data_IF_053118391588
#
_entry.id   IF_053118391588
#
_cell.length_a   1.000
_cell.length_b   1.000
_cell.length_c   1.000
_cell.angle_alpha   90.00
_cell.angle_beta   90.00
_cell.angle_gamma   90.00
#
_symmetry.space_group_name_H-M   'P 1'
#
loop_
_entity.id
_entity.type
_entity.pdbx_description
1 polymer ?
#
# COMPACT_ATOMS: atom_id res chain seq x y z
N UNK A 1 -28.40 2.58 22.34
CA UNK A 1 -27.56 3.43 22.27
C UNK A 1 -26.94 3.64 20.77
N UNK A 2 -27.86 5.16 20.25
CA UNK A 2 -27.74 4.85 18.40
C UNK A 2 -26.06 5.05 18.02
N UNK A 3 -25.76 3.96 17.28
CA UNK A 3 -24.42 3.90 16.39
C UNK A 3 -24.95 5.39 15.61
N UNK A 4 -24.22 6.31 15.94
CA UNK A 4 -23.85 7.53 14.79
C UNK A 4 -23.35 7.37 13.52
N UNK A 5 -23.70 6.47 12.92
CA UNK A 5 -22.82 6.08 11.29
C UNK A 5 -22.06 7.16 11.01
N UNK A 6 -21.07 7.31 11.00
CA UNK A 6 -20.68 8.52 10.44
C UNK A 6 -20.68 9.22 8.85
N UNK A 7 -21.26 9.64 7.98
CA UNK A 7 -21.41 9.93 7.33
C UNK A 7 -20.72 9.74 6.31
N UNK A 8 -20.68 8.99 5.09
CA UNK A 8 -19.78 8.06 3.72
C UNK A 8 -19.24 9.73 3.12
N UNK A 9 -17.70 9.69 3.47
CA UNK A 9 -17.32 10.44 2.51
C UNK A 9 -17.59 10.96 1.03
N UNK A 10 -17.71 11.82 0.64
CA UNK A 10 -18.29 12.47 -0.80
C UNK A 10 -17.06 12.07 -1.56
N UNK A 11 -17.21 11.44 -2.03
CA UNK A 11 -16.05 10.63 -3.70
C UNK A 11 -16.07 11.51 -5.00
N UNK A 12 -15.18 12.27 -5.19
CA UNK A 12 -15.33 12.89 -6.29
C UNK A 12 -14.36 12.34 -7.25
N UNK A 13 -15.04 11.82 -8.32
CA UNK A 13 -14.17 11.38 -9.79
C UNK A 13 -14.37 12.62 -10.86
N UNK A 14 -13.63 12.47 -11.67
CA UNK A 14 -13.28 13.27 -12.32
C UNK A 14 -14.38 13.74 -13.29
N UNK A 15 -15.43 14.84 -14.12
CA UNK A 15 -16.34 14.42 -14.54
C UNK A 15 -16.44 14.55 -15.90
N UNK A 16 -17.20 14.03 -16.81
CA UNK A 16 -17.27 13.33 -17.99
C UNK A 16 -16.69 14.51 -19.21
N UNK A 17 -15.31 14.30 -19.31
CA UNK A 17 -14.46 15.12 -20.37
C UNK A 17 -13.18 15.77 -19.99
N UNK A 18 -13.16 15.46 -18.69
CA UNK A 18 -11.85 16.14 -17.81
C UNK A 18 -10.44 15.30 -17.97
N UNK A 19 -9.50 15.86 -18.64
CA UNK A 19 -7.94 15.34 -19.01
C UNK A 19 -7.63 15.34 -17.92
N UNK A 20 -6.17 15.07 -17.94
CA UNK A 20 -5.50 14.58 -16.99
C UNK A 20 -5.79 12.96 -16.17
N UNK A 21 -6.72 12.45 -16.52
CA UNK A 21 -7.45 11.63 -15.60
C UNK A 21 -6.04 10.23 -15.27
N UNK A 22 -5.22 10.16 -16.24
CA UNK A 22 -4.58 8.55 -16.51
C UNK A 22 -5.15 7.77 -17.23
N UNK A 23 -4.63 7.14 -17.74
CA UNK A 23 -5.45 5.67 -18.92
C UNK A 23 -5.87 4.89 -17.85
N UNK A 24 -6.23 4.57 -16.61
CA UNK A 24 -7.08 3.24 -16.04
C UNK A 24 -7.63 4.23 -14.67
N UNK A 25 -8.07 5.08 -15.21
CA UNK A 25 -9.70 5.94 -14.54
C UNK A 25 -10.53 5.72 -14.94
N UNK A 26 -12.17 4.95 -15.12
CA UNK A 26 -12.49 5.86 -13.44
C UNK A 26 -12.72 4.51 -12.51
N UNK A 27 -12.77 5.33 -11.39
CA UNK A 27 -13.02 4.92 -10.13
C UNK A 27 -14.73 4.28 -10.07
N UNK A 28 -15.74 4.69 -11.28
CA UNK A 28 -16.91 4.99 -10.82
C UNK A 28 -17.39 5.00 -9.56
N UNK A 29 -16.79 6.47 -9.25
CA UNK A 29 -16.94 6.68 -7.56
C UNK A 29 -17.05 6.06 -6.66
N UNK A 30 -16.21 4.45 -6.97
CA UNK A 30 -15.51 3.90 -5.83
C UNK A 30 -14.29 4.53 -4.77
N UNK A 31 -13.78 5.47 -5.57
CA UNK A 31 -12.85 6.08 -5.19
C UNK A 31 -12.90 7.59 -5.25
N UNK A 32 -11.89 8.30 -4.83
CA UNK A 32 -11.45 9.79 -5.13
C UNK A 32 -10.44 9.20 -6.32
N UNK A 33 -10.44 10.79 -6.93
CA UNK A 33 -9.19 10.51 -8.57
C UNK A 33 -8.99 12.03 -9.15
N UNK A 34 -6.97 12.32 -8.22
CA UNK A 34 -6.49 13.46 -7.95
C UNK A 34 -5.97 13.92 -9.25
N UNK A 35 -6.07 15.15 -9.78
CA UNK A 35 -4.97 15.95 -10.88
C UNK A 35 -3.80 15.40 -10.76
N UNK A 36 -3.16 15.68 -11.76
CA UNK A 36 -1.33 15.38 -11.54
C UNK A 36 -0.46 17.12 -10.61
N UNK A 37 -0.64 16.55 -9.56
CA UNK A 37 0.10 17.44 -8.59
C UNK A 37 -0.72 17.88 -7.28
N UNK A 38 -2.30 17.68 -7.57
CA UNK A 38 -3.24 18.03 -6.81
C UNK A 38 -2.86 17.98 -5.31
N UNK A 39 -2.80 16.53 -5.06
CA UNK A 39 -2.19 16.15 -3.68
C UNK A 39 -0.69 16.33 -3.90
N UNK A 40 -0.09 16.78 -3.14
CA UNK A 40 1.24 17.02 -2.44
C UNK A 40 1.24 16.44 -1.24
N UNK A 41 2.24 15.42 -1.04
CA UNK A 41 2.42 14.75 0.18
C UNK A 41 3.40 15.36 0.97
N UNK A 42 4.04 16.69 0.62
CA UNK A 42 5.11 17.53 1.34
C UNK A 42 4.23 19.16 2.07
N UNK A 43 2.71 18.51 1.47
CA UNK A 43 1.75 20.01 2.51
C UNK A 43 0.78 19.34 3.00
N UNK A 44 0.40 17.74 2.77
CA UNK A 44 -0.59 17.22 3.66
C UNK A 44 -0.05 16.12 4.21
N UNK A 45 1.17 15.32 4.16
CA UNK A 45 1.39 14.54 5.60
C UNK A 45 2.00 15.26 6.50
N UNK A 46 1.64 15.03 7.60
CA UNK A 46 1.47 15.17 9.28
C UNK A 46 2.92 14.53 10.04
N UNK A 47 4.00 13.52 9.10
CA UNK A 47 4.69 12.49 9.58
C UNK A 47 4.09 11.80 10.84
N UNK A 48 2.83 11.07 10.65
CA UNK A 48 2.35 10.60 11.51
C UNK A 48 2.29 9.43 10.91
N UNK A 49 2.28 8.15 11.79
CA UNK A 49 1.73 6.74 11.26
C UNK A 49 0.89 5.74 12.29
N UNK A 50 -0.03 5.61 11.37
CA UNK A 50 -0.65 4.05 12.42
C UNK A 50 -0.35 3.31 13.00
N UNK A 51 0.65 2.37 12.45
CA UNK A 51 1.45 1.17 13.31
C UNK A 51 2.53 0.72 12.37
N UNK A 52 3.13 0.11 13.25
CA UNK A 52 4.84 -0.42 12.97
C UNK A 52 4.67 -2.04 13.31
N UNK A 53 4.68 -2.81 12.64
CA UNK A 53 4.59 -4.49 12.62
C UNK A 53 5.91 -5.05 11.88
N UNK A 54 6.51 -6.29 12.96
CA UNK A 54 7.30 -7.06 12.45
C UNK A 54 6.60 -8.32 12.11
N UNK A 55 7.65 -9.01 11.51
CA UNK A 55 7.57 -10.34 10.92
C UNK A 55 6.17 -10.61 10.08
N UNK A 56 5.28 -10.13 9.12
CA UNK A 56 4.44 -10.06 8.47
C UNK A 56 4.65 -10.76 7.52
N UNK A 57 3.68 -11.43 7.09
CA UNK A 57 4.20 -12.42 6.11
C UNK A 57 3.23 -12.23 4.79
N UNK A 58 1.63 -11.18 5.19
CA UNK A 58 0.69 -10.79 4.41
C UNK A 58 1.19 -9.72 3.33
N UNK A 59 2.48 -9.25 3.46
CA UNK A 59 2.25 -7.84 3.42
C UNK A 59 3.15 -7.65 2.11
N UNK A 60 3.54 -8.94 1.70
CA UNK A 60 4.41 -9.15 0.47
C UNK A 60 5.30 -10.51 0.43
N UNK A 61 6.34 -10.46 -0.67
CA UNK A 61 7.11 -11.94 -0.39
C UNK A 61 8.04 -12.25 0.81
N UNK A 62 7.98 -12.80 1.41
CA UNK A 62 8.94 -13.42 2.59
C UNK A 62 8.51 -12.64 4.15
N UNK A 63 9.35 -13.03 4.94
CA UNK A 63 9.29 -12.32 6.29
C UNK A 63 9.37 -10.66 6.03
N UNK A 64 8.46 -10.00 6.41
CA UNK A 64 8.61 -8.31 6.50
C UNK A 64 8.38 -7.97 7.29
N UNK A 65 9.20 -6.31 8.07
CA UNK A 65 8.26 -5.47 8.63
C UNK A 65 7.42 -4.64 7.68
N UNK A 66 6.60 -3.87 8.41
CA UNK A 66 5.51 -3.05 7.58
C UNK A 66 5.55 -2.16 8.37
N UNK A 67 5.01 -0.88 7.54
CA UNK A 67 4.97 0.47 8.41
C UNK A 67 3.51 1.15 6.85
N UNK A 68 2.51 1.12 8.50
CA UNK A 68 1.51 2.00 8.02
C UNK A 68 1.20 3.33 8.60
N UNK A 69 1.81 4.34 6.94
CA UNK A 69 1.37 5.46 7.44
C UNK A 69 0.09 5.80 7.53
N UNK A 70 0.34 6.74 7.86
CA UNK A 70 -1.26 8.10 8.07
C UNK A 70 -1.61 8.83 6.93
N UNK A 71 -3.15 9.05 6.41
CA UNK A 71 -3.85 9.60 5.70
C UNK A 71 -3.99 9.49 4.05
N UNK A 72 -4.99 9.39 3.79
CA UNK A 72 -5.16 8.75 2.79
C UNK A 72 -6.44 9.31 1.81
N UNK A 73 -6.69 10.43 0.80
CA UNK A 73 -7.69 10.99 0.17
C UNK A 73 -8.52 9.97 -0.40
N UNK A 74 -7.92 9.04 -1.15
CA UNK A 74 -8.32 7.88 -2.37
C UNK A 74 -9.73 7.48 -1.63
N UNK A 75 -10.42 7.57 -0.05
CA UNK A 75 -11.22 7.23 0.24
C UNK A 75 -12.21 5.98 -0.02
N UNK A 76 -11.77 4.84 -0.64
CA UNK A 76 -12.05 3.89 -1.49
C UNK A 76 -13.59 3.66 -0.20
N UNK A 77 -14.42 2.60 -1.25
CA UNK A 77 -15.68 2.36 -0.84
C UNK A 77 -15.22 0.63 -0.33
N UNK A 78 -15.24 0.60 1.13
CA UNK A 78 -14.97 -0.36 1.80
C UNK A 78 -13.62 -0.65 2.10
N UNK A 79 -12.51 0.60 2.38
CA UNK A 79 -11.43 0.38 2.46
C UNK A 79 -11.12 -0.30 3.55
N UNK A 80 -9.85 -1.33 3.82
CA UNK A 80 -9.84 -1.81 5.11
C UNK A 80 -9.15 -1.18 6.07
N UNK A 81 -8.52 -0.14 5.87
CA UNK A 81 -8.19 1.06 6.32
C UNK A 81 -8.48 2.50 6.50
N UNK A 82 -10.09 2.62 6.19
CA UNK A 82 -10.84 3.86 6.24
C UNK A 82 -10.88 4.51 7.78
N UNK A 83 -10.13 3.80 8.46
CA UNK A 83 -9.59 4.72 10.06
C UNK A 83 -8.38 5.25 10.17
N UNK A 84 -7.43 5.40 9.10
CA UNK A 84 -6.21 6.00 9.15
C UNK A 84 -6.36 6.88 7.92
N UNK A 85 -7.53 7.19 7.47
CA UNK A 85 -7.62 8.31 6.26
C UNK A 85 -7.44 9.47 6.87
N UNK A 86 -7.38 9.99 8.11
CA UNK A 86 -7.02 11.16 8.22
C UNK A 86 -5.39 10.82 8.31
N UNK A 87 -4.95 12.20 8.16
CA UNK A 87 -3.21 12.39 8.44
C UNK A 87 -2.73 12.61 9.44
N UNK A 88 -3.54 12.81 10.51
CA UNK A 88 -3.31 12.84 12.12
C UNK A 88 -3.68 11.64 12.67
N UNK A 89 -3.91 10.83 12.05
CA UNK A 89 -4.51 9.14 12.77
C UNK A 89 -2.97 8.49 13.43
N UNK A 90 -3.53 7.67 14.57
CA UNK A 90 -1.68 6.89 15.17
C UNK A 90 -0.56 8.03 15.13
N UNK A 91 0.12 8.00 15.83
CA UNK A 91 1.65 8.72 16.10
C UNK A 91 2.03 9.21 15.91
N UNK A 92 3.49 10.19 16.23
CA UNK A 92 4.26 10.59 15.01
C UNK A 92 5.82 9.84 14.99
N UNK A 93 6.19 10.08 13.61
CA UNK A 93 7.18 9.50 13.43
C UNK A 93 8.45 10.15 13.87
N UNK A 94 9.24 8.83 14.40
CA UNK A 94 10.28 9.66 15.27
C UNK A 94 11.78 9.20 14.52
N UNK A 95 12.46 10.01 15.26
CA UNK A 95 14.00 8.97 14.85
C UNK A 95 14.22 7.61 15.49
N UNK A 96 13.84 7.40 17.08
CA UNK A 96 13.73 5.97 17.76
C UNK A 96 12.96 5.12 17.01
N UNK A 97 11.67 5.55 16.35
CA UNK A 97 11.35 4.72 16.03
C UNK A 97 11.88 4.18 14.76
N UNK A 98 12.17 4.87 13.28
CA UNK A 98 12.97 4.48 12.52
C UNK A 98 14.57 3.80 12.95
N UNK A 99 15.38 4.22 13.57
CA UNK A 99 15.94 3.32 14.17
C UNK A 99 15.98 2.13 14.97
N UNK A 100 14.88 1.90 15.04
CA UNK A 100 13.98 0.24 15.80
C UNK A 100 13.95 -0.51 14.33
N UNK A 101 13.37 0.70 13.40
CA UNK A 101 12.78 -0.45 11.99
C UNK A 101 14.06 -0.81 11.63
N UNK A 102 15.25 0.37 12.08
CA UNK A 102 16.34 -0.18 11.04
C UNK A 102 17.15 -1.25 11.58
N UNK A 103 17.31 -1.69 13.10
CA UNK A 103 17.42 -2.51 13.84
C UNK A 103 16.99 -4.15 13.61
N UNK A 104 15.63 -3.84 13.39
CA UNK A 104 14.41 -5.05 13.43
C UNK A 104 15.16 -5.76 11.50
N UNK A 105 15.15 -4.56 10.98
CA UNK A 105 15.41 -5.19 9.35
C UNK A 105 16.74 -5.86 9.20
N UNK A 106 17.84 -5.84 10.19
CA UNK A 106 19.15 -6.49 10.18
C UNK A 106 19.06 -8.19 10.68
N UNK A 107 17.77 -8.44 10.88
CA UNK A 107 17.06 -9.34 10.82
C UNK A 107 17.80 -10.68 9.69
N UNK A 108 18.60 -11.35 9.70
CA UNK A 108 18.56 -12.29 8.58
C UNK A 108 16.99 -13.44 7.89
N UNK A 109 16.35 -13.55 8.38
CA UNK A 109 14.74 -14.21 7.94
C UNK A 109 13.84 -12.79 7.57
N UNK A 110 14.18 -11.73 7.61
CA UNK A 110 13.69 -10.62 7.16
C UNK A 110 14.14 -10.00 6.09
N UNK A 111 13.59 -10.42 5.39
CA UNK A 111 13.62 -9.55 3.71
C UNK A 111 13.73 -8.25 2.96
N UNK A 112 12.72 -7.75 3.97
CA UNK A 112 12.20 -6.49 3.69
C UNK A 112 11.18 -5.57 4.36
N UNK A 113 10.84 -4.76 3.87
CA UNK A 113 9.67 -3.70 4.44
C UNK A 113 9.15 -3.22 3.10
N UNK A 114 7.72 -3.34 4.15
CA UNK A 114 6.96 -2.91 3.06
C UNK A 114 5.61 -1.69 3.56
N UNK A 115 5.77 -0.45 2.62
CA UNK A 115 5.03 0.63 3.16
C UNK A 115 3.72 0.13 3.00
N UNK A 116 2.63 0.58 3.74
CA UNK A 116 1.37 0.72 3.53
C UNK A 116 0.25 1.20 4.14
N UNK A 117 -1.03 1.53 4.65
CA UNK A 117 -1.70 2.17 5.71
C UNK A 117 -2.66 3.02 4.40
N UNK A 118 -2.21 4.00 4.90
CA UNK A 118 -2.65 5.48 4.40
C UNK A 118 -2.27 5.25 2.91
N UNK A 119 -1.85 6.60 2.24
CA UNK A 119 -1.19 6.48 1.38
C UNK A 119 0.29 7.21 1.06
N UNK A 120 1.38 5.94 0.85
CA UNK A 120 2.39 6.02 0.89
C UNK A 120 2.98 7.02 0.14
N UNK A 121 2.70 7.28 -0.97
CA UNK A 121 2.74 8.31 -1.71
C UNK A 121 2.54 9.81 -1.50
N UNK A 122 2.07 10.17 -0.17
CA UNK A 122 1.42 11.14 0.28
C UNK A 122 2.36 11.18 1.44
N UNK A 123 3.02 10.36 2.05
CA UNK A 123 3.88 10.51 3.10
C UNK A 123 5.57 10.20 3.03
N UNK A 124 5.73 10.71 1.84
CA UNK A 124 6.78 11.14 1.03
C UNK A 124 7.88 11.62 2.26
N UNK A 125 7.58 12.71 2.92
CA UNK A 125 8.25 13.19 3.88
C UNK A 125 8.81 12.66 5.16
N UNK A 126 8.08 11.24 5.46
CA UNK A 126 8.65 10.00 6.28
C UNK A 126 9.53 9.00 5.50
N UNK A 127 8.90 8.47 4.36
CA UNK A 127 9.43 7.40 3.51
C UNK A 127 10.66 7.24 2.80
N UNK A 128 10.54 8.81 1.91
CA UNK A 128 12.11 8.60 1.60
C UNK A 128 13.50 9.19 2.39
N UNK A 129 13.15 9.58 3.66
CA UNK A 129 14.59 9.38 4.71
C UNK A 129 14.29 8.10 4.28
N UNK A 130 13.72 6.87 5.12
CA UNK A 130 13.53 5.54 5.19
C UNK A 130 14.61 5.08 4.32
N UNK A 131 13.92 5.14 3.07
CA UNK A 131 13.91 4.56 2.21
C UNK A 131 15.39 5.02 1.78
N UNK A 132 16.19 5.94 1.85
CA UNK A 132 17.13 6.51 1.57
C UNK A 132 18.59 5.87 2.49
N UNK A 133 17.84 5.47 4.21
CA UNK A 133 18.51 5.35 4.57
C UNK A 133 18.81 4.02 4.43
N UNK A 134 17.10 2.97 4.20
CA UNK A 134 17.45 1.26 3.88
C UNK A 134 18.61 1.05 2.87
N UNK A 135 18.75 1.61 2.37
CA UNK A 135 19.34 1.89 1.23
C UNK A 135 21.06 2.29 1.19
N UNK A 136 21.24 3.12 2.09
CA UNK A 136 22.50 3.37 2.51
C UNK A 136 22.99 2.06 3.48
N UNK A 137 22.55 1.45 4.29
CA UNK A 137 22.70 0.44 5.59
C UNK A 137 22.72 -0.91 5.00
N UNK A 138 21.82 -1.53 3.48
CA UNK A 138 21.39 -2.54 3.43
C UNK A 138 21.43 -3.26 1.58
N UNK A 139 21.91 -1.51 0.79
CA UNK A 139 21.84 -1.73 -0.38
C UNK A 139 20.51 -2.33 -0.87
N UNK A 140 20.97 -3.08 -1.40
CA UNK A 140 19.28 -4.16 -2.36
C UNK A 140 19.60 -5.28 -1.59
N UNK A 141 20.13 -5.75 -0.79
CA UNK A 141 20.02 -6.69 0.04
C UNK A 141 18.37 -7.14 1.19
N UNK A 142 17.75 -6.28 1.45
CA UNK A 142 16.55 -5.75 1.74
C UNK A 142 15.81 -5.06 1.12
N UNK A 143 14.60 -5.45 0.22
CA UNK A 143 13.77 -5.38 -0.61
C UNK A 143 12.76 -4.14 -0.16
N UNK A 144 12.30 -3.40 -0.92
CA UNK A 144 11.28 -2.05 -0.28
C UNK A 144 10.05 -2.60 -1.22
N UNK A 145 8.84 -2.82 -0.48
CA UNK A 145 7.52 -2.92 -1.28
C UNK A 145 6.91 -1.89 -0.72
N UNK A 146 5.64 -0.82 -1.68
CA UNK A 146 4.87 -0.02 -1.48
C UNK A 146 3.62 -0.31 -2.03
N UNK A 147 2.61 -0.17 -1.23
CA UNK A 147 1.26 -0.17 -1.64
C UNK A 147 0.94 1.34 -2.34
N UNK A 148 -0.40 1.61 -3.07
CA UNK A 148 -0.65 2.91 -3.40
C UNK A 148 -2.07 2.94 -4.14
N UNK A 149 -2.56 3.62 -4.07
CA UNK A 149 -4.22 3.65 -4.91
C UNK A 149 -3.71 4.69 -6.30
N UNK A 150 -2.47 4.83 -6.16
CA UNK A 150 -2.11 5.59 -7.63
C UNK A 150 -1.58 4.40 -8.57
N UNK A 151 -1.88 5.16 -10.00
CA UNK A 151 -1.15 4.33 -10.82
C UNK A 151 -0.01 4.52 -11.26
N UNK A 152 1.15 3.04 -11.81
CA UNK A 152 2.00 3.67 -12.55
C UNK A 152 1.62 4.54 -13.49
N UNK A 153 0.91 4.98 -14.27
CA UNK A 153 1.03 5.90 -14.98
C UNK A 153 0.57 7.70 -14.11
N UNK A 154 -0.53 7.17 -13.36
CA UNK A 154 -0.78 8.18 -12.42
C UNK A 154 0.92 9.26 -11.73
N UNK A 155 1.76 8.32 -11.29
CA UNK A 155 3.06 8.18 -10.71
C UNK A 155 4.33 9.06 -11.69
N UNK A 156 3.97 8.78 -12.84
CA UNK A 156 5.03 8.71 -14.23
C UNK A 156 4.65 9.95 -14.78
N UNK A 157 2.96 10.76 -14.54
CA UNK A 157 2.53 11.66 -15.62
C UNK A 157 3.46 13.25 -15.34
N UNK A 158 3.40 13.83 -16.44
CA UNK A 158 3.54 15.46 -16.90
C UNK A 158 3.00 16.24 -15.31
N UNK A 159 3.10 17.10 -14.10
CA UNK A 159 2.68 17.79 -13.60
C UNK A 159 2.43 16.75 -11.76
N UNK A 160 2.94 15.89 -11.93
CA UNK A 160 2.99 14.97 -10.55
C UNK A 160 4.23 15.45 -10.07
N UNK A 161 4.42 15.25 -8.80
CA UNK A 161 5.10 16.04 -7.39
C UNK A 161 6.50 15.37 -7.43
N UNK A 162 7.72 16.04 -7.72
CA UNK A 162 9.20 15.11 -7.97
C UNK A 162 9.02 13.98 -6.72
N UNK A 163 8.77 14.25 -5.34
CA UNK A 163 9.03 13.41 -3.97
C UNK A 163 8.79 12.03 -4.25
N UNK A 164 7.25 11.96 -4.95
CA UNK A 164 6.86 10.35 -5.74
C UNK A 164 7.63 10.07 -6.75
N UNK A 165 8.19 10.79 -7.44
CA UNK A 165 9.03 9.92 -8.35
C UNK A 165 10.44 9.82 -7.53
N UNK A 166 10.99 10.41 -6.95
CA UNK A 166 11.82 9.84 -6.05
C UNK A 166 11.66 8.77 -5.09
N UNK A 167 10.64 8.56 -4.34
CA UNK A 167 9.99 7.17 -3.82
C UNK A 167 10.31 6.15 -4.58
N UNK A 168 9.43 6.18 -5.76
CA UNK A 168 9.73 5.30 -6.80
C UNK A 168 11.02 4.75 -7.22
N UNK A 169 11.89 5.70 -7.36
CA UNK A 169 13.10 5.31 -7.69
C UNK A 169 14.09 4.17 -6.28
N UNK A 170 13.39 4.71 -5.52
CA UNK A 170 14.25 3.87 -3.89
C UNK A 170 13.32 2.50 -3.67
N UNK A 171 11.95 2.16 -4.26
CA UNK A 171 11.39 1.32 -3.93
C UNK A 171 11.66 -0.34 -5.10
N UNK A 172 11.42 -1.54 -4.59
CA UNK A 172 11.63 -2.41 -5.67
C UNK A 172 10.63 -3.03 -6.16
N UNK A 173 9.13 -3.29 -5.53
CA UNK A 173 7.84 -3.72 -5.93
C UNK A 173 7.08 -2.84 -5.39
N UNK A 174 5.85 -2.61 -6.44
CA UNK A 174 4.94 -1.57 -6.45
C UNK A 174 3.54 -2.42 -6.53
N UNK A 175 2.73 -2.46 -4.98
CA UNK A 175 1.32 -2.71 -5.79
C UNK A 175 0.25 -1.56 -6.08
N UNK A 176 0.39 -1.42 -7.26
CA UNK A 176 -0.41 -0.03 -7.82
C UNK A 176 -2.14 -0.39 -7.85
N UNK A 177 -2.67 1.01 -8.03
CA UNK A 177 -4.11 0.95 -8.03
C UNK A 177 -5.08 1.14 -6.87
N UNK A 178 -6.53 1.58 -6.76
CA UNK A 178 -7.14 1.87 -5.62
C UNK A 178 -7.59 0.58 -5.86
N UNK A 179 -8.31 0.54 -4.02
CA UNK A 179 -9.29 -0.64 -4.11
C UNK A 179 -10.32 -0.63 -4.58
N UNK A 180 -10.55 -1.40 -5.80
CA UNK A 180 -12.40 -1.15 -6.01
C UNK A 180 -13.23 -2.45 -5.56
N UNK A 181 -14.03 -2.03 -5.04
CA UNK A 181 -14.92 -3.15 -4.45
C UNK A 181 -15.63 -4.26 -5.48
N UNK A 182 -15.77 -3.76 -5.89
CA UNK A 182 -16.59 -4.80 -7.61
C UNK A 182 -15.86 -5.52 -8.35
N UNK A 183 -14.32 -4.97 -8.02
CA UNK A 183 -13.85 -5.97 -8.71
C UNK A 183 -12.33 -7.10 -7.57
N UNK A 184 -13.62 -6.83 -6.34
CA UNK A 184 -12.67 -7.53 -4.83
C UNK A 184 -12.46 -8.84 -5.16
N UNK A 185 -11.21 -9.40 -4.99
CA UNK A 185 -10.94 -11.30 -5.43
C UNK A 185 -10.11 -11.05 -3.64
N UNK A 186 -10.08 -12.29 -3.30
CA UNK A 186 -9.50 -12.56 -2.07
C UNK A 186 -8.82 -14.10 -2.30
N UNK A 187 -8.71 -14.54 -4.01
CA UNK A 187 -7.58 -15.32 -4.84
C UNK A 187 -6.46 -14.73 -4.97
N UNK A 188 -6.45 -13.62 -5.17
CA UNK A 188 -5.15 -12.44 -5.62
C UNK A 188 -4.60 -12.31 -4.53
N UNK A 189 -3.20 -12.47 -5.60
CA UNK A 189 -1.89 -12.92 -4.33
C UNK A 189 -1.34 -11.20 -3.93
N UNK A 190 -1.17 -10.88 -2.95
CA UNK A 190 -1.30 -9.81 -1.54
C UNK A 190 -2.09 -8.31 -2.19
N UNK A 191 -3.23 -8.74 -3.21
CA UNK A 191 -3.60 -7.82 -3.60
C UNK A 191 -5.17 -7.93 -3.36
N UNK A 192 -5.78 -6.36 -3.17
CA UNK A 192 -7.25 -6.79 -2.84
C UNK A 192 -8.35 -6.64 -3.65
N UNK A 193 -7.91 -6.22 -5.13
CA UNK A 193 -8.99 -5.75 -5.88
C UNK A 193 -8.19 -6.20 -7.62
N UNK A 194 -9.22 -7.02 -8.33
CA UNK A 194 -8.25 -7.00 -10.15
C UNK A 194 -7.83 -6.13 -11.06
N UNK A 195 -7.97 -4.88 -10.32
CA UNK A 195 -7.97 -3.87 -11.14
C UNK A 195 -5.96 -3.09 -10.71
N UNK A 196 -5.81 -4.08 -9.74
CA UNK A 196 -4.04 -3.84 -9.29
C UNK A 196 -3.61 -4.64 -9.86
N UNK A 197 -2.13 -3.78 -9.82
CA UNK A 197 -0.98 -5.11 -10.23
C UNK A 197 0.05 -5.24 -9.12
N UNK A 198 0.75 -5.78 -9.81
CA UNK A 198 2.49 -5.85 -8.33
C UNK A 198 3.25 -5.95 -9.52
N UNK A 199 3.99 -4.55 -9.84
CA UNK A 199 5.25 -4.40 -10.33
C UNK A 199 6.38 -4.22 -10.02
N UNK A 200 7.50 -4.76 -10.67
CA UNK A 200 8.91 -4.63 -10.74
C UNK A 200 9.31 -3.46 -11.15
N UNK A 201 9.32 -2.22 -9.85
CA UNK A 201 9.81 -1.03 -10.02
C UNK A 201 11.22 -0.58 -11.07
N UNK A 202 12.39 -1.38 -10.58
CA UNK A 202 13.39 -1.44 -11.14
C UNK A 202 13.36 -1.61 -13.10
N UNK A 203 13.08 -2.38 -13.29
CA UNK A 203 12.27 -3.30 -14.57
C UNK A 203 11.69 -2.30 -15.37
N UNK A 204 10.01 -1.93 -15.00
CA UNK A 204 9.82 -1.13 -15.32
C UNK A 204 10.18 0.33 -15.59
N UNK A 205 10.63 1.29 -14.85
CA UNK A 205 11.89 2.26 -14.91
C UNK A 205 12.78 2.09 -16.32
N UNK A 206 13.40 0.84 -16.02
CA UNK A 206 13.98 0.55 -17.67
C UNK A 206 13.75 0.51 -18.92
N UNK A 207 12.22 0.13 -18.86
CA UNK A 207 11.55 -0.35 -19.78
C UNK A 207 10.61 0.90 -20.28
N UNK A 208 10.56 1.70 -19.21
CA UNK A 208 9.71 3.01 -19.52
C UNK A 208 8.16 2.45 -19.41
N UNK A 209 8.12 1.37 -18.56
CA UNK A 209 5.86 0.98 -19.28
C UNK A 209 6.26 -0.13 -18.25
N UNK A 210 5.03 0.06 -17.49
CA UNK A 210 4.81 -0.95 -15.96
C UNK A 210 5.21 -2.77 -16.52
N UNK A 211 6.25 -3.26 -16.08
CA UNK A 211 6.85 -4.50 -15.94
C UNK A 211 5.93 -5.19 -14.54
N UNK A 212 5.07 -6.45 -15.08
CA UNK A 212 4.76 -7.28 -14.10
C UNK A 212 5.33 -7.81 -13.31
N UNK A 213 5.87 -8.39 -11.95
CA UNK A 213 6.24 -8.69 -10.91
C UNK A 213 6.09 -10.28 -11.82
N UNK A 214 7.47 -10.63 -11.73
CA UNK A 214 7.45 -12.30 -12.47
C UNK A 214 7.43 -13.36 -11.59
N UNK A 215 7.15 -12.87 -10.02
CA UNK A 215 6.78 -14.17 -9.03
C UNK A 215 5.21 -13.60 -9.18
N UNK A 216 4.15 -13.04 -9.76
CA UNK A 216 3.06 -13.41 -9.22
C UNK A 216 2.40 -14.47 -9.73
N UNK A 217 1.61 -14.64 -8.74
CA UNK A 217 0.93 -16.01 -9.10
C UNK A 217 -0.64 -16.09 -8.16
N UNK A 218 -1.52 -15.61 -8.59
CA UNK A 218 -2.81 -15.54 -7.98
C UNK A 218 -2.83 -16.96 -7.93
N UNK A 219 -4.32 -17.40 -6.92
CA UNK A 219 -4.97 -18.65 -6.93
C UNK A 219 -6.07 -18.95 -7.38
N UNK A 220 -6.33 -19.77 -8.43
CA UNK A 220 -7.52 -20.14 -9.12
C UNK A 220 -8.69 -20.65 -8.33
N UNK A 221 -8.55 -21.22 -7.34
CA UNK A 221 -9.41 -21.58 -6.64
C UNK A 221 -9.45 -21.81 -5.12
N UNK A 222 -10.46 -21.11 -4.48
CA UNK A 222 -10.45 -21.20 -2.96
C UNK A 222 -10.53 -22.72 -2.29
N UNK A 223 -9.14 -22.81 -1.82
CA UNK A 223 -9.01 -24.37 -1.12
C UNK A 223 -10.47 -24.60 -0.09
N UNK A 224 -11.49 -25.30 -0.23
CA UNK A 224 -12.26 -25.58 0.40
C UNK A 224 -11.97 -25.93 2.23
N UNK A 225 -12.69 -25.38 2.68
CA UNK A 225 -13.15 -25.37 4.45
C UNK A 225 -12.98 -26.91 4.67
N UNK A 226 -12.99 -27.57 4.30
CA UNK A 226 -12.53 -29.22 4.40
C UNK A 226 -11.31 -29.50 5.15
N UNK A 227 -10.11 -28.35 4.76
CA UNK A 227 -9.07 -28.42 5.54
C UNK A 227 -8.97 -27.48 6.61
N UNK A 228 -10.44 -27.27 6.97
CA UNK A 228 -10.40 -26.03 8.34
C UNK A 228 -11.42 -27.63 9.49
N UNK A 229 -11.83 -28.07 8.72
CA UNK A 229 -12.64 -28.77 10.04
C UNK A 229 -12.08 -29.71 10.79
N UNK A 230 -10.68 -30.15 10.16
CA UNK A 230 -9.65 -30.66 11.18
C UNK A 230 -9.17 -29.82 12.16
N UNK A 231 -9.54 -28.65 12.33
CA UNK A 231 -9.24 -28.04 13.87
C UNK A 231 -10.40 -27.79 14.40
N UNK A 232 -11.53 -27.62 14.13
CA UNK A 232 -12.33 -27.68 15.19
C UNK A 232 -12.57 -28.57 15.65
N UNK A 233 -12.46 -30.31 15.34
CA UNK A 233 -12.56 -31.28 15.23
C UNK A 233 -11.00 -31.87 16.47
N UNK A 234 -10.32 -31.26 16.46
CA UNK A 234 -9.17 -31.36 17.63
C UNK A 234 -9.14 -30.33 18.82
N UNK A 235 -10.16 -29.34 18.59
CA UNK A 235 -10.35 -28.27 19.67
C UNK A 235 -11.80 -29.29 21.04
N UNK A 236 -13.03 -29.57 20.13
CA UNK A 236 -13.74 -30.38 20.78
C UNK A 236 -13.13 -31.65 22.01
N UNK A 237 -11.55 -32.50 21.37
CA UNK A 237 -11.39 -33.76 22.06
C UNK A 237 -10.56 -32.95 23.14
N UNK A 238 -9.96 -31.89 23.15
CA UNK A 238 -9.52 -31.43 24.33
C UNK A 238 -10.20 -30.56 25.97
N UNK A 239 -11.15 -30.79 25.20
CA UNK A 239 -12.61 -30.39 26.38
C UNK A 239 -13.44 -30.81 26.97
N UNK A 240 -12.95 -31.97 27.29
CA UNK A 240 -13.79 -33.39 27.67
C UNK A 240 -13.08 -34.21 29.13
#
# INVERSE_FOLDING_TARGET
MAVTTKPEPKRHDFAAGETGRGPSIPSNGLANDPKAGQWDGRRMSKRMIADYKTFIVTDGEGVRNSIYVSGCPFHCVNCFNASIWDFQAGHEYTQKLEDKIIEDLKAPWVQGITFLGGEPFLNTPVLVPLAQRIRKEFGHTKDIWSWTGYTWEELMRPGETPDKLELLHLIDILVDGRYLKDQKDSLLQFRGSRNQRILDVPKSLAAGEPIIWAKLHDQERDIPSIYLKDREAGEDQQAS
#
